data_IF_877052311918
#
_entry.id   IF_877052311918
#
_cell.length_a   1.000
_cell.length_b   1.000
_cell.length_c   1.000
_cell.angle_alpha   90.00
_cell.angle_beta   90.00
_cell.angle_gamma   90.00
#
_symmetry.space_group_name_H-M   'P 1'
#
loop_
_entity.id
_entity.type
_entity.pdbx_description
1 polymer ?
#
# COMPACT_ATOMS: atom_id res chain seq x y z
N UNK A 1 -23.60 7.41 -22.36
CA UNK A 1 -24.79 8.53 -21.54
C UNK A 1 -23.83 9.48 -20.98
N UNK A 2 -24.40 10.66 -20.94
CA UNK A 2 -24.03 12.22 -20.59
C UNK A 2 -22.71 12.07 -19.81
N UNK A 3 -21.85 12.55 -19.45
CA UNK A 3 -20.91 12.91 -19.01
C UNK A 3 -21.50 13.05 -18.20
N UNK A 4 -21.88 13.28 -16.43
CA UNK A 4 -21.72 13.87 -15.71
C UNK A 4 -20.38 15.12 -15.31
N UNK A 5 -21.15 15.94 -15.09
CA UNK A 5 -19.92 17.65 -14.97
C UNK A 5 -18.78 16.83 -14.21
N UNK A 6 -18.04 16.75 -14.70
CA UNK A 6 -16.74 15.52 -13.90
C UNK A 6 -16.00 16.70 -13.59
N UNK A 7 -16.46 18.34 -13.72
CA UNK A 7 -15.75 19.28 -13.42
C UNK A 7 -15.87 19.57 -12.07
N UNK A 8 -17.85 19.76 -11.83
CA UNK A 8 -18.24 20.45 -11.06
C UNK A 8 -17.35 19.09 -9.75
N UNK A 9 -17.79 17.92 -9.64
CA UNK A 9 -17.43 16.67 -9.18
C UNK A 9 -16.19 16.56 -8.56
N UNK A 10 -15.03 16.95 -9.43
CA UNK A 10 -13.57 17.27 -8.89
C UNK A 10 -13.38 18.67 -7.89
N UNK A 11 -13.75 19.54 -8.27
CA UNK A 11 -14.32 20.85 -7.52
C UNK A 11 -14.66 20.51 -6.22
N UNK A 12 -15.85 20.12 -6.15
CA UNK A 12 -16.57 19.75 -5.04
C UNK A 12 -16.29 18.15 -3.26
N UNK A 13 -15.15 17.45 -4.39
CA UNK A 13 -14.48 16.68 -4.18
C UNK A 13 -13.01 17.39 -3.13
N UNK A 14 -12.26 18.32 -4.15
CA UNK A 14 -11.65 18.81 -3.36
C UNK A 14 -11.89 20.15 -2.28
N UNK A 15 -13.16 20.74 -2.21
CA UNK A 15 -13.48 21.62 -1.47
C UNK A 15 -13.90 20.85 -0.12
N UNK A 16 -14.74 19.38 -0.18
CA UNK A 16 -14.63 18.77 0.59
C UNK A 16 -13.36 18.39 1.73
N UNK A 17 -12.42 18.16 1.08
CA UNK A 17 -11.20 17.37 1.53
C UNK A 17 -10.86 19.18 2.60
N UNK A 18 -10.35 20.25 1.32
CA UNK A 18 -9.70 21.50 2.18
C UNK A 18 -10.31 22.03 2.95
N UNK A 19 -11.96 21.74 2.93
CA UNK A 19 -12.69 22.16 3.90
C UNK A 19 -13.09 21.26 5.27
N UNK A 20 -12.32 20.37 5.35
CA UNK A 20 -12.89 19.49 6.49
C UNK A 20 -14.01 18.83 6.48
N UNK A 21 -14.96 18.88 5.19
CA UNK A 21 -15.96 18.20 5.03
C UNK A 21 -15.75 16.92 4.51
N UNK A 22 -14.98 15.81 4.32
CA UNK A 22 -14.48 14.71 4.16
C UNK A 22 -12.95 14.31 4.78
N UNK A 23 -12.75 13.25 5.83
CA UNK A 23 -11.81 12.76 6.33
C UNK A 23 -11.13 11.99 5.54
N UNK A 24 -9.62 11.89 5.12
CA UNK A 24 -8.86 11.37 5.34
C UNK A 24 -8.32 10.86 6.02
N UNK A 25 -8.18 9.38 6.09
CA UNK A 25 -7.68 8.21 7.31
C UNK A 25 -6.53 7.24 6.40
N UNK A 26 -5.51 7.78 7.47
CA UNK A 26 -4.20 7.00 6.72
C UNK A 26 -4.47 5.58 7.28
N UNK A 27 -4.20 4.66 6.41
CA UNK A 27 -4.35 3.21 6.82
C UNK A 27 -2.85 2.65 6.39
N UNK A 28 -1.89 3.31 6.95
CA UNK A 28 -0.10 2.75 6.41
C UNK A 28 0.20 3.14 7.55
N UNK A 29 0.93 2.01 7.93
CA UNK A 29 2.56 1.46 8.54
C UNK A 29 3.14 2.69 8.25
N UNK A 30 4.33 3.14 9.29
CA UNK A 30 5.22 3.54 8.84
C UNK A 30 6.75 2.27 8.86
N UNK A 31 7.23 2.88 7.25
CA UNK A 31 8.47 1.82 7.13
C UNK A 31 9.88 2.28 8.14
N UNK A 32 9.67 1.38 8.57
CA UNK A 32 10.85 1.23 9.86
C UNK A 32 11.90 -0.12 9.65
N UNK A 33 13.09 -0.32 9.65
CA UNK A 33 14.27 -1.53 9.47
C UNK A 33 13.66 -2.53 10.81
N UNK A 34 12.78 -2.12 11.80
CA UNK A 34 12.07 -3.13 12.57
C UNK A 34 10.57 -3.42 12.71
N UNK A 35 9.99 -2.87 11.88
CA UNK A 35 8.74 -3.56 10.78
C UNK A 35 8.68 -4.56 10.69
N UNK A 36 7.86 -5.94 10.81
CA UNK A 36 7.97 -6.99 10.49
C UNK A 36 8.16 -7.41 9.01
N UNK A 37 8.38 -8.08 8.78
CA UNK A 37 7.77 -8.47 7.18
C UNK A 37 7.92 -10.35 6.89
N UNK A 38 7.10 -10.79 6.20
CA UNK A 38 7.31 -12.14 5.89
C UNK A 38 8.10 -12.80 6.43
N UNK A 39 8.33 -14.00 6.67
CA UNK A 39 9.19 -15.12 6.69
C UNK A 39 8.37 -16.19 6.16
N UNK A 40 9.25 -16.94 5.28
CA UNK A 40 9.01 -18.14 4.17
C UNK A 40 9.65 -19.25 5.10
N UNK A 41 9.68 -20.85 4.77
CA UNK A 41 10.04 -22.04 5.06
C UNK A 41 11.76 -21.54 4.47
N UNK A 42 12.82 -21.72 5.15
CA UNK A 42 14.35 -21.45 5.16
C UNK A 42 14.81 -21.81 3.62
N UNK A 43 14.43 -22.60 3.17
CA UNK A 43 14.60 -23.50 1.68
C UNK A 43 14.24 -22.33 0.47
N UNK A 44 13.28 -21.37 0.60
CA UNK A 44 12.67 -20.33 -0.27
C UNK A 44 13.32 -19.10 0.24
N UNK A 45 13.24 -18.51 -1.28
CA UNK A 45 13.81 -16.48 -1.06
C UNK A 45 13.09 -15.57 0.00
N UNK A 46 13.85 -15.28 0.85
CA UNK A 46 13.21 -14.15 1.89
C UNK A 46 13.01 -13.07 1.25
N UNK A 47 11.42 -12.32 1.96
CA UNK A 47 11.72 -10.93 1.89
C UNK A 47 12.66 -9.79 2.38
N UNK A 48 13.89 -9.28 1.70
CA UNK A 48 13.98 -8.26 2.20
C UNK A 48 13.69 -6.91 3.00
N UNK A 49 14.04 -6.98 4.12
CA UNK A 49 13.40 -5.80 5.00
C UNK A 49 13.79 -4.39 4.59
N UNK A 50 13.19 -3.44 5.47
CA UNK A 50 13.29 -2.19 4.51
C UNK A 50 14.79 -1.49 5.51
N UNK A 51 15.55 -1.11 4.75
CA UNK A 51 16.74 -0.08 5.00
C UNK A 51 16.68 0.96 4.51
N UNK A 52 17.26 1.80 5.05
CA UNK A 52 17.30 2.83 4.87
C UNK A 52 19.07 3.89 5.23
N UNK A 53 19.29 4.17 4.48
CA UNK A 53 20.76 5.03 4.58
C UNK A 53 21.10 6.15 4.53
N UNK A 54 21.72 7.11 5.25
CA UNK A 54 21.53 8.44 4.98
C UNK A 54 22.72 8.84 3.96
N UNK A 55 22.56 9.46 2.88
CA UNK A 55 23.51 10.27 1.93
C UNK A 55 23.93 11.27 2.22
N UNK A 56 22.92 12.35 2.61
CA UNK A 56 23.30 13.78 3.20
C UNK A 56 22.43 14.17 4.40
N UNK A 57 23.00 15.26 4.87
CA UNK A 57 22.11 15.58 5.94
C UNK A 57 22.72 17.11 6.40
N UNK A 58 22.87 18.11 5.35
CA UNK A 58 23.04 19.56 5.67
C UNK A 58 24.56 19.84 6.18
N UNK A 59 25.73 18.89 5.59
CA UNK A 59 26.60 18.30 6.17
C UNK A 59 27.81 18.73 4.54
N UNK A 60 28.85 17.94 4.60
CA UNK A 60 29.78 18.08 3.79
C UNK A 60 29.53 17.59 2.48
N UNK A 61 28.70 16.83 2.74
CA UNK A 61 28.39 15.71 1.46
C UNK A 61 27.08 16.26 0.74
N UNK A 62 26.29 16.81 1.19
CA UNK A 62 25.56 17.31 0.74
C UNK A 62 25.37 18.64 1.77
N UNK A 63 25.49 20.41 1.51
CA UNK A 63 25.31 21.47 2.29
C UNK A 63 24.03 21.88 2.49
N UNK A 64 23.26 21.68 1.57
CA UNK A 64 22.08 22.39 1.30
C UNK A 64 20.67 21.56 1.29
N UNK A 65 20.54 20.20 1.47
CA UNK A 65 20.13 19.08 1.25
C UNK A 65 20.22 18.15 2.54
N UNK A 66 19.05 17.20 2.38
CA UNK A 66 18.80 15.91 3.16
C UNK A 66 18.03 14.95 2.25
N UNK A 67 18.69 13.75 2.84
CA UNK A 67 18.10 12.32 1.88
C UNK A 67 18.78 11.14 2.25
N UNK A 68 18.08 10.05 1.91
CA UNK A 68 18.28 8.49 2.33
C UNK A 68 18.04 7.70 0.93
N UNK A 69 19.08 6.68 0.58
CA UNK A 69 18.92 5.41 -0.05
C UNK A 69 18.00 4.49 0.96
N UNK A 70 17.19 4.11 0.17
CA UNK A 70 16.47 3.24 0.55
C UNK A 70 16.07 1.90 -0.32
N UNK A 71 16.32 0.23 0.39
CA UNK A 71 16.01 -0.56 -0.45
C UNK A 71 14.93 -1.87 0.55
N UNK A 72 14.42 -2.66 -0.13
CA UNK A 72 13.53 -2.97 0.11
C UNK A 72 12.43 -4.44 -0.36
N UNK A 73 12.20 -5.55 -0.33
CA UNK A 73 11.44 -6.06 -1.15
C UNK A 73 9.73 -5.17 -1.53
N UNK A 74 9.27 -5.82 -2.70
CA UNK A 74 8.19 -5.05 -3.45
C UNK A 74 6.54 -5.59 -2.07
N UNK A 75 6.80 -6.70 -1.05
CA UNK A 75 5.99 -6.93 -0.09
C UNK A 75 6.61 -6.51 1.11
N UNK A 76 7.21 -5.39 1.56
CA UNK A 76 7.42 -4.81 2.99
C UNK A 76 6.53 -3.86 2.99
N UNK A 77 6.11 -4.31 4.46
CA UNK A 77 5.18 -3.31 5.15
C UNK A 77 3.56 -3.36 4.19
N UNK A 78 3.29 -1.93 4.10
CA UNK A 78 1.67 -2.27 3.70
C UNK A 78 1.87 -1.77 2.28
N UNK A 79 1.69 -2.57 1.27
CA UNK A 79 2.27 -3.43 -0.20
C UNK A 79 0.52 -3.72 -0.67
N UNK A 80 0.66 -3.75 -2.72
CA UNK A 80 -0.11 -3.82 -3.07
C UNK A 80 0.45 -5.20 -3.50
N UNK A 81 -0.57 -6.18 -3.88
CA UNK A 81 -0.60 -7.58 -4.92
C UNK A 81 -0.72 -7.39 -5.98
N UNK A 82 -0.12 -7.28 -7.21
CA UNK A 82 -0.33 -7.17 -8.57
C UNK A 82 -0.72 -9.10 -9.03
N UNK A 83 -1.62 -8.87 -9.65
CA UNK A 83 -2.29 -10.29 -10.12
C UNK A 83 -0.60 -11.34 -10.52
N UNK A 84 0.41 -10.84 -11.17
CA UNK A 84 1.76 -11.62 -11.43
C UNK A 84 2.14 -12.20 -10.58
N UNK A 85 2.24 -11.59 -9.24
CA UNK A 85 2.37 -11.90 -8.16
C UNK A 85 2.49 -13.82 -7.61
N UNK A 86 1.44 -13.80 -8.47
CA UNK A 86 0.95 -15.60 -7.94
C UNK A 86 1.31 -16.09 -9.31
N UNK A 87 1.51 -17.06 -9.58
CA UNK A 87 1.65 -18.49 -10.35
C UNK A 87 0.07 -18.16 -11.26
N UNK A 88 -0.70 -18.61 -10.73
CA UNK A 88 -2.00 -18.61 -12.05
C UNK A 88 -2.41 -17.25 -12.44
N UNK A 89 -1.72 -16.20 -11.98
CA UNK A 89 -2.16 -14.92 -12.51
C UNK A 89 -0.53 -14.47 -13.46
N UNK A 90 0.31 -15.12 -13.41
CA UNK A 90 1.64 -15.12 -14.33
C UNK A 90 1.39 -14.74 -16.09
N UNK A 91 0.32 -15.07 -16.72
CA UNK A 91 -0.35 -15.14 -17.78
C UNK A 91 -1.30 -14.23 -17.95
N UNK A 92 -1.77 -13.33 -17.14
CA UNK A 92 -3.53 -12.23 -17.41
C UNK A 92 -2.30 -10.62 -18.11
N UNK A 93 -3.13 -10.51 -19.07
CA UNK A 93 -2.90 -9.08 -19.15
C UNK A 93 -3.10 -7.84 -18.49
N UNK A 94 -2.33 -6.64 -18.36
CA UNK A 94 -2.21 -5.78 -16.85
C UNK A 94 -1.96 -6.59 -15.46
N UNK A 95 -1.12 -7.73 -15.35
CA UNK A 95 -0.74 -8.21 -14.34
C UNK A 95 0.34 -7.45 -13.29
N UNK A 96 1.13 -6.56 -13.88
CA UNK A 96 2.13 -5.99 -12.85
C UNK A 96 1.55 -4.73 -12.35
N UNK A 97 1.93 -4.39 -11.18
CA UNK A 97 1.81 -3.04 -10.91
C UNK A 97 2.03 -1.63 -12.35
N UNK A 98 3.03 -2.15 -12.72
CA UNK A 98 3.17 -0.68 -14.29
C UNK A 98 2.52 -0.81 -15.38
N UNK A 99 1.36 -1.83 -15.17
CA UNK A 99 0.60 -2.59 -16.52
C UNK A 99 -1.33 -2.02 -15.96
N UNK A 100 -1.26 -1.93 -14.74
CA UNK A 100 -2.49 -2.18 -14.19
C UNK A 100 -3.27 -0.56 -14.47
N UNK A 101 -4.41 -1.01 -15.03
CA UNK A 101 -5.41 0.09 -15.11
C UNK A 101 -4.91 1.01 -13.84
N UNK A 102 -5.33 3.11 -13.97
CA UNK A 102 -5.08 3.44 -12.60
C UNK A 102 -6.09 3.27 -12.40
N UNK A 103 -7.48 3.63 -12.57
CA UNK A 103 -9.08 3.28 -12.29
C UNK A 103 -9.31 2.94 -11.61
N UNK A 104 -8.44 1.21 -11.55
CA UNK A 104 -8.37 0.43 -10.41
C UNK A 104 -8.45 0.38 -9.04
N UNK A 105 -7.43 1.66 -8.99
CA UNK A 105 -6.51 2.26 -7.42
C UNK A 105 -7.41 2.77 -7.46
N UNK A 106 -8.60 3.84 -7.39
CA UNK A 106 -9.73 4.21 -6.80
C UNK A 106 -10.83 3.25 -6.34
N UNK A 107 -11.40 2.81 -5.55
CA UNK A 107 -12.60 1.90 -5.36
C UNK A 107 -13.04 1.80 -4.25
N UNK A 108 -14.49 1.86 -3.99
CA UNK A 108 -15.17 1.96 -3.13
C UNK A 108 -14.64 0.50 -1.89
N UNK A 109 -14.76 0.43 -0.68
CA UNK A 109 -14.18 -0.62 0.16
C UNK A 109 -15.58 -0.69 1.24
N UNK A 110 -15.66 -1.63 1.78
CA UNK A 110 -16.15 -2.20 2.80
C UNK A 110 -15.63 -2.72 4.39
N UNK A 111 -15.66 -2.96 5.09
CA UNK A 111 -15.23 -2.79 6.43
C UNK A 111 -16.20 -4.18 7.11
N UNK A 112 -15.63 -5.61 7.07
CA UNK A 112 -16.08 -6.35 7.77
C UNK A 112 -15.13 -6.26 9.25
N UNK A 113 -15.87 -6.43 10.15
CA UNK A 113 -15.60 -6.22 11.22
C UNK A 113 -15.50 -7.84 11.89
N UNK A 114 -14.64 -8.66 12.53
CA UNK A 114 -13.95 -9.64 13.04
C UNK A 114 -13.22 -9.35 14.60
N UNK A 115 -12.94 -8.43 14.48
CA UNK A 115 -11.95 -8.48 16.13
C UNK A 115 -12.17 -8.71 17.22
N UNK A 116 -13.24 -9.07 17.02
CA UNK A 116 -13.30 -10.29 18.39
C UNK A 116 -13.22 -11.60 18.59
N UNK A 117 -13.80 -12.03 17.20
CA UNK A 117 -13.22 -13.64 16.71
C UNK A 117 -12.04 -13.56 16.55
N UNK A 118 -11.03 -13.32 16.09
CA UNK A 118 -9.79 -12.85 16.02
C UNK A 118 -9.13 -12.39 17.61
N UNK A 119 -9.30 -12.16 18.36
CA UNK A 119 -9.08 -11.81 19.52
C UNK A 119 -8.95 -12.94 20.73
N UNK A 120 -10.15 -13.71 20.03
CA UNK A 120 -10.43 -14.95 20.69
C UNK A 120 -10.26 -16.30 20.02
N UNK A 121 -9.54 -16.57 18.55
CA UNK A 121 -8.72 -17.12 17.76
C UNK A 121 -7.43 -16.98 16.78
N UNK A 122 -6.84 -16.96 16.75
CA UNK A 122 -5.64 -16.46 16.00
C UNK A 122 -5.33 -16.80 14.86
N UNK A 123 -6.53 -17.69 14.78
CA UNK A 123 -6.44 -19.11 13.26
C UNK A 123 -8.13 -18.63 12.88
N UNK A 124 -9.00 -17.77 13.61
CA UNK A 124 -9.82 -17.41 13.01
C UNK A 124 -10.22 -17.70 11.70
N UNK A 125 -11.56 -18.16 10.89
CA UNK A 125 -11.51 -18.25 9.79
C UNK A 125 -12.95 -17.78 8.90
N UNK A 126 -12.95 -16.74 8.53
CA UNK A 126 -14.02 -16.39 7.27
C UNK A 126 -14.61 -17.45 6.46
N UNK A 127 -15.74 -17.75 6.70
CA UNK A 127 -17.21 -18.19 5.73
C UNK A 127 -18.02 -17.74 5.17
N UNK A 128 -18.55 -18.20 3.53
CA UNK A 128 -19.92 -17.74 3.35
C UNK A 128 -20.93 -17.96 4.41
N UNK A 129 -21.97 -17.11 4.36
CA UNK A 129 -23.01 -17.56 4.30
C UNK A 129 -24.19 -18.83 4.18
#
# INVERSE_FOLDING_TARGET
MPKKDAAGLLAALAAGIGGNGIDVVDLTHTLTPDFPVMVLPPELGQCQPFRIEEVSRYDERGPGWYWNNISMSEHAGTHFDAPAHWISGRNLPHATVDQLPFEKLIAPAVVLDFSRESAADEDFLLTAA
#
